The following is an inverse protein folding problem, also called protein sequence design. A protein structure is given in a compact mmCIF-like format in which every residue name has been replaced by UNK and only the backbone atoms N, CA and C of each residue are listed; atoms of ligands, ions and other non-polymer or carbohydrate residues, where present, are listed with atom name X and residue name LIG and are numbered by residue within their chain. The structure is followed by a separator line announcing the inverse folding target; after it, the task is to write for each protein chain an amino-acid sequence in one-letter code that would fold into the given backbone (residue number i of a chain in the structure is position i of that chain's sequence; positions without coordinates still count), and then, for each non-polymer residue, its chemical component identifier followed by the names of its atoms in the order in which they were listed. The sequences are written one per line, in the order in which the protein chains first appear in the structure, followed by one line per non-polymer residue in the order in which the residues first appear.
data_IF_239953183612
#
_entry.id   IF_239953183612
#
_cell.length_a   1.000
_cell.length_b   1.000
_cell.length_c   1.000
_cell.angle_alpha   90.00
_cell.angle_beta   90.00
_cell.angle_gamma   90.00
#
_symmetry.space_group_name_H-M   'P 1'
#
loop_
_entity.id
_entity.type
_entity.pdbx_description
1 polymer ?
#
# COMPACT_ATOMS: atom_id res chain seq x y z
N UNK A 1 3.14 24.40 -10.76
CA UNK A 1 3.04 22.64 -10.17
C UNK A 1 2.67 22.51 -8.88
N UNK A 2 1.12 22.56 -9.13
CA UNK A 2 0.83 22.26 -7.35
C UNK A 2 1.90 20.68 -6.99
N UNK A 3 2.20 21.12 -5.66
CA UNK A 3 2.99 19.33 -5.10
C UNK A 3 1.19 19.20 -5.26
N UNK A 4 1.55 17.49 -5.45
CA UNK A 4 0.69 16.46 -4.36
C UNK A 4 1.28 16.00 -3.06
N UNK A 5 0.47 16.36 -2.21
CA UNK A 5 0.20 16.28 -0.84
C UNK A 5 0.35 14.71 -0.55
N UNK A 6 1.18 14.42 0.36
CA UNK A 6 0.47 12.98 0.78
C UNK A 6 0.03 12.87 1.79
N UNK A 7 -1.15 12.34 1.98
CA UNK A 7 -2.12 12.30 3.45
C UNK A 7 -2.08 11.03 3.87
N UNK A 8 -1.87 10.39 4.18
CA UNK A 8 -1.30 8.86 5.19
C UNK A 8 -2.29 8.87 5.84
N UNK A 9 -3.25 7.77 6.03
CA UNK A 9 -4.26 7.85 7.14
C UNK A 9 -3.85 6.25 7.68
N UNK A 10 -3.94 6.32 8.95
CA UNK A 10 -3.47 5.17 9.51
C UNK A 10 -4.29 4.98 10.75
N UNK A 11 -4.95 3.85 10.72
CA UNK A 11 -5.35 2.98 12.31
C UNK A 11 -4.86 1.75 12.65
N UNK A 12 -4.73 1.75 14.26
CA UNK A 12 -4.40 0.40 14.30
C UNK A 12 -5.37 -0.09 15.94
N UNK A 13 -5.91 -0.98 15.92
CA UNK A 13 -7.19 -0.95 16.93
C UNK A 13 -6.50 -2.67 17.75
N UNK A 14 -6.77 -2.52 18.98
CA UNK A 14 -6.74 -3.99 19.27
C UNK A 14 -7.73 -3.98 20.28
N UNK A 15 -8.52 -5.44 20.71
CA UNK A 15 -9.93 -5.45 21.52
C UNK A 15 -10.63 -4.45 21.70
N UNK A 16 -11.21 -3.87 20.19
CA UNK A 16 -12.08 -2.85 20.03
C UNK A 16 -11.71 -1.42 20.89
N UNK A 17 -10.71 -1.46 20.72
CA UNK A 17 -9.93 0.07 21.13
C UNK A 17 -9.22 0.55 20.60
N UNK A 18 -8.95 1.90 19.85
CA UNK A 18 -7.98 2.41 18.94
C UNK A 18 -6.64 2.87 19.85
N UNK A 19 -5.51 2.36 19.51
CA UNK A 19 -4.17 2.24 20.03
C UNK A 19 -2.99 3.28 19.46
N UNK A 20 -3.16 3.26 18.15
CA UNK A 20 -2.63 4.37 17.21
C UNK A 20 -3.45 4.77 15.97
N UNK A 21 -3.22 6.01 15.95
CA UNK A 21 -3.98 6.59 14.89
C UNK A 21 -3.92 8.33 14.41
N UNK A 22 -2.68 8.40 14.91
CA UNK A 22 -1.99 10.08 14.41
C UNK A 22 -0.98 9.96 13.06
N UNK A 23 -1.39 9.72 12.10
CA UNK A 23 -0.42 9.52 10.82
C UNK A 23 0.78 10.73 10.43
N UNK A 24 1.25 11.65 11.67
CA UNK A 24 2.11 11.93 11.76
C UNK A 24 3.10 11.34 12.62
N UNK A 25 2.86 10.36 13.35
CA UNK A 25 3.95 9.28 13.70
C UNK A 25 4.03 8.25 13.14
N UNK A 26 3.54 7.84 11.66
CA UNK A 26 3.82 6.96 11.32
C UNK A 26 4.50 7.01 10.06
N UNK A 27 6.18 6.06 9.75
CA UNK A 27 6.62 6.08 8.42
C UNK A 27 6.31 5.17 8.24
N UNK A 28 5.91 5.52 6.49
CA UNK A 28 5.84 4.09 5.44
C UNK A 28 7.10 4.08 4.58
N UNK A 29 7.19 2.66 4.35
CA UNK A 29 7.93 2.14 3.65
C UNK A 29 8.25 0.83 2.43
N UNK A 30 8.84 1.15 1.47
CA UNK A 30 8.68 0.23 0.61
C UNK A 30 9.98 -0.47 0.01
N UNK A 31 9.48 -1.81 -0.08
CA UNK A 31 10.87 -2.61 -0.64
C UNK A 31 10.50 -3.75 -2.09
N UNK A 32 11.68 -4.08 -2.61
CA UNK A 32 11.55 -5.44 -4.08
C UNK A 32 10.43 -4.67 -4.63
N UNK A 33 10.35 -3.39 -5.47
CA UNK A 33 9.25 -3.32 -5.99
C UNK A 33 9.91 -3.75 -7.77
N UNK A 34 8.72 -4.50 -7.95
CA UNK A 34 8.79 -5.30 -9.28
C UNK A 34 7.55 -4.63 -10.23
N UNK A 35 7.48 -4.54 -11.09
CA UNK A 35 7.02 -4.19 -12.90
C UNK A 35 5.71 -5.61 -12.85
N UNK A 36 4.45 -4.89 -11.72
CA UNK A 36 3.53 -6.53 -12.15
C UNK A 36 3.21 -6.43 -14.44
N UNK A 37 3.19 -8.03 -14.20
CA UNK A 37 3.42 -8.11 -15.48
C UNK A 37 1.99 -7.54 -16.36
N UNK A 38 1.01 -7.82 -16.20
CA UNK A 38 -0.69 -7.42 -16.48
C UNK A 38 -0.43 -6.01 -16.29
N UNK A 39 -0.81 -5.37 -15.59
CA UNK A 39 -0.81 -3.22 -15.71
C UNK A 39 0.37 -2.80 -16.31
N UNK A 40 1.64 -3.26 -15.90
CA UNK A 40 2.66 -2.44 -16.05
C UNK A 40 2.98 -1.62 -14.90
N UNK A 41 2.69 -1.90 -14.04
CA UNK A 41 2.70 -0.81 -12.79
C UNK A 41 3.99 -1.30 -11.55
N UNK A 42 4.72 -0.23 -11.27
CA UNK A 42 5.31 -0.46 -9.83
C UNK A 42 4.75 -1.36 -8.70
N UNK A 43 4.90 -2.64 -8.33
CA UNK A 43 4.19 -2.57 -7.02
C UNK A 43 5.63 -3.33 -6.19
N UNK A 44 5.36 -2.99 -4.60
CA UNK A 44 6.63 -3.74 -3.85
C UNK A 44 5.90 -4.87 -3.18
N UNK A 45 6.92 -6.04 -3.08
CA UNK A 45 6.44 -7.00 -2.28
C UNK A 45 6.45 -6.80 -1.27
N UNK A 46 7.40 -5.92 -0.15
CA UNK A 46 6.88 -5.74 0.98
C UNK A 46 6.47 -3.95 1.26
N UNK A 47 5.74 -4.27 2.19
CA UNK A 47 5.33 -2.80 2.89
C UNK A 47 5.65 -2.75 4.47
N UNK A 48 5.84 -1.54 4.43
CA UNK A 48 6.51 -1.77 6.49
C UNK A 48 6.04 -0.22 6.44
N UNK A 49 4.95 -0.59 7.78
CA UNK A 49 4.40 1.03 8.76
C UNK A 49 4.96 0.87 9.79
N UNK A 50 5.54 1.56 10.53
CA UNK A 50 6.92 1.50 11.46
C UNK A 50 5.63 3.15 12.53
N UNK A 51 5.28 2.74 13.55
CA UNK A 51 4.39 3.86 14.24
C UNK A 51 4.99 3.75 15.38
N UNK A 52 5.18 5.24 16.02
CA UNK A 52 6.50 5.39 16.91
C UNK A 52 5.62 6.70 17.67
N UNK A 53 5.30 6.27 18.95
CA UNK A 53 4.64 7.63 20.10
C UNK A 53 5.55 7.26 21.69
N UNK A 54 5.99 7.84 22.09
CA UNK A 54 6.79 7.64 23.33
C UNK A 54 7.38 6.53 23.61
N UNK A 55 7.04 5.60 24.52
CA UNK A 55 8.13 4.30 24.65
C UNK A 55 7.57 3.20 23.84
N UNK A 56 6.26 3.39 22.98
CA UNK A 56 5.34 2.54 22.18
C UNK A 56 5.60 2.95 20.84
N UNK A 57 6.57 1.10 20.30
CA UNK A 57 6.63 1.43 18.64
C UNK A 57 5.98 -0.02 18.01
N UNK A 58 5.17 0.48 17.22
CA UNK A 58 4.62 -0.56 16.68
C UNK A 58 4.89 -0.94 15.26
N UNK A 59 5.26 -1.98 14.94
CA UNK A 59 5.78 -2.14 13.13
C UNK A 59 4.78 -3.18 12.51
N UNK A 60 4.35 -3.09 11.39
CA UNK A 60 3.40 -3.92 10.76
C UNK A 60 3.93 -4.11 9.38
N UNK A 61 4.82 -4.82 8.78
CA UNK A 61 5.38 -5.89 7.28
C UNK A 61 4.14 -6.77 6.58
N UNK A 62 3.98 -6.32 5.89
CA UNK A 62 3.03 -6.76 4.68
C UNK A 62 3.69 -7.30 3.60
N UNK A 63 3.74 -8.33 3.69
CA UNK A 63 4.24 -9.27 2.35
C UNK A 63 3.49 -10.07 1.64
N UNK A 64 3.56 -9.37 -0.12
CA UNK A 64 3.16 -9.89 -1.10
C UNK A 64 3.11 -11.29 -1.12
N UNK A 65 1.97 -12.10 -1.01
CA UNK A 65 2.29 -13.75 -1.93
C UNK A 65 1.43 -13.96 -2.56
N UNK A 66 0.05 -13.39 -3.28
CA UNK A 66 -0.92 -13.49 -4.63
C UNK A 66 -1.12 -12.22 -4.94
N UNK A 67 -1.63 -12.14 -6.21
CA UNK A 67 -2.21 -10.99 -6.36
C UNK A 67 -3.49 -11.45 -7.09
N UNK A 68 -4.92 -10.90 -6.40
CA UNK A 68 -5.86 -11.22 -6.01
C UNK A 68 -7.07 -11.12 -7.23
N UNK A 69 -6.42 -9.66 -7.34
CA UNK A 69 -7.28 -8.96 -8.66
C UNK A 69 -6.16 -8.14 -9.43
N UNK A 70 -6.82 -7.83 -10.56
CA UNK A 70 -6.03 -6.86 -11.35
C UNK A 70 -7.09 -6.68 -12.62
N UNK A 71 -7.04 -5.28 -12.02
CA UNK A 71 -8.47 -5.04 -12.46
C UNK A 71 -7.69 -3.00 -13.48
N UNK A 72 -7.50 -3.24 -15.17
CA UNK A 72 -7.30 -1.95 -15.97
C UNK A 72 -8.87 -0.88 -15.79
N UNK A 73 -8.87 0.18 -15.55
CA UNK A 73 -9.29 1.12 -15.85
C UNK A 73 -9.75 1.34 -17.11
N UNK A 74 -9.19 1.01 -18.03
CA UNK A 74 -8.74 1.07 -19.65
C UNK A 74 -9.61 0.34 -20.03
N UNK A 75 -9.79 -0.91 -19.85
CA UNK A 75 -10.88 -1.83 -20.24
C UNK A 75 -12.40 -1.98 -20.19
N UNK A 76 -12.77 -0.79 -19.49
CA UNK A 76 -14.19 -0.22 -19.45
C UNK A 76 -14.43 0.66 -20.57
N UNK A 77 -13.22 1.10 -21.03
CA UNK A 77 -13.58 2.40 -21.97
C UNK A 77 -14.04 1.78 -23.25
N UNK A 78 -15.22 2.00 -23.50
CA UNK A 78 -15.98 1.50 -24.79
C UNK A 78 -15.63 2.60 -26.23
N UNK A 79 -15.01 3.07 -27.23
CA UNK A 79 -14.61 3.68 -28.71
C UNK A 79 -14.11 4.19 -28.49
N UNK A 80 -14.14 5.60 -28.98
CA UNK A 80 -13.25 6.54 -29.70
C UNK A 80 -12.37 7.27 -28.36
N UNK A 81 -13.26 6.96 -26.99
CA UNK A 81 -12.67 7.38 -26.12
C UNK A 81 -12.11 6.36 -25.66
N UNK A 82 -11.80 5.13 -25.78
CA UNK A 82 -10.65 3.87 -25.26
C UNK A 82 -9.20 4.48 -25.89
N UNK A 83 -9.76 4.42 -27.64
CA UNK A 83 -8.27 5.21 -28.61
C UNK A 83 -7.65 6.64 -27.85
N UNK A 84 -8.32 7.88 -27.43
CA UNK A 84 -7.83 8.94 -26.99
C UNK A 84 -7.22 8.61 -25.54
N UNK A 85 -7.87 8.15 -24.67
CA UNK A 85 -6.97 7.38 -23.49
C UNK A 85 -5.83 6.81 -23.68
N UNK A 86 -5.68 5.68 -24.31
CA UNK A 86 -4.39 5.24 -24.58
C UNK A 86 -3.46 5.62 -25.39
N UNK A 87 -3.86 6.76 -26.26
CA UNK A 87 -2.92 7.81 -26.65
C UNK A 87 -2.63 9.14 -25.71
N UNK A 88 -3.21 9.34 -24.77
CA UNK A 88 -2.53 9.88 -23.65
C UNK A 88 -2.27 9.66 -22.25
N UNK A 89 -1.98 8.18 -22.18
CA UNK A 89 -1.10 7.47 -21.05
C UNK A 89 -1.99 7.53 -19.88
N UNK A 90 -3.55 7.26 -19.89
CA UNK A 90 -4.24 7.37 -18.70
C UNK A 90 -4.42 6.02 -18.82
N UNK A 91 -3.89 5.28 -17.70
CA UNK A 91 -3.29 3.82 -17.58
C UNK A 91 -3.42 3.65 -16.17
N UNK A 92 -4.27 4.27 -15.76
CA UNK A 92 -4.84 3.78 -13.94
C UNK A 92 -5.11 2.17 -14.14
N UNK A 93 -4.84 1.32 -12.80
CA UNK A 93 -4.60 0.45 -12.51
C UNK A 93 -5.48 0.02 -10.85
N UNK A 94 -6.31 -0.78 -10.66
CA UNK A 94 -6.43 -0.96 -9.34
C UNK A 94 -6.02 -2.73 -9.15
N UNK A 95 -5.26 -2.69 -8.37
CA UNK A 95 -4.71 -4.07 -7.72
C UNK A 95 -5.20 -4.39 -6.36
N UNK A 96 -5.28 -6.03 -6.25
CA UNK A 96 -5.77 -6.36 -4.41
C UNK A 96 -4.62 -7.62 -4.80
N UNK A 97 -4.21 -7.42 -3.27
CA UNK A 97 -3.13 -8.27 -3.10
C UNK A 97 -3.77 -9.08 -1.79
N UNK A 98 -3.21 -10.34 -2.08
CA UNK A 98 -3.19 -10.86 -0.44
C UNK A 98 -1.54 -11.43 -0.08
N UNK A 99 -1.56 -11.75 1.47
CA UNK A 99 -0.08 -12.14 1.89
C UNK A 99 -0.24 -11.83 3.52
N UNK A 100 1.05 -12.67 3.62
CA UNK A 100 1.55 -12.29 5.13
C UNK A 100 1.35 -10.87 5.47
N UNK A 101 0.71 -10.73 6.96
CA UNK A 101 0.87 -9.67 7.79
C UNK A 101 1.81 -10.44 9.02
N UNK A 102 3.39 -9.45 9.44
CA UNK A 102 3.88 -9.93 10.67
C UNK A 102 3.19 -8.50 11.15
N UNK A 103 3.40 -8.35 12.68
CA UNK A 103 3.12 -7.77 13.26
C UNK A 103 3.75 -7.74 14.53
N UNK A 104 4.71 -6.63 14.83
CA UNK A 104 5.42 -6.57 16.24
C UNK A 104 5.62 -5.13 17.07
N UNK A 105 5.11 -5.36 17.95
CA UNK A 105 5.34 -4.59 19.10
C UNK A 105 6.53 -4.59 20.28
N UNK A 106 7.06 -3.30 20.27
CA UNK A 106 7.73 -2.81 21.44
C UNK A 106 7.58 -1.90 21.83
N UNK A 107 8.24 -2.40 23.43
CA UNK A 107 8.07 -0.71 24.61
C UNK A 107 9.18 -0.48 24.63
N UNK A 108 9.73 0.75 24.58
CA UNK A 108 11.45 1.36 24.23
C UNK A 108 11.72 0.16 23.09
N UNK A 109 13.01 -0.38 23.43
CA UNK A 109 13.59 -1.55 22.45
C UNK A 109 13.34 -2.32 22.60
N UNK A 110 12.71 -3.41 23.89
CA UNK A 110 12.14 -4.42 24.00
C UNK A 110 11.22 -4.90 23.03
N UNK A 111 11.31 -5.96 22.06
CA UNK A 111 9.89 -6.63 21.45
C UNK A 111 9.19 -7.43 22.52
N UNK A 112 7.64 -6.87 22.46
CA UNK A 112 7.11 -7.68 23.98
C UNK A 112 5.82 -8.01 23.21
N UNK A 113 5.80 -8.25 21.71
CA UNK A 113 4.82 -9.09 21.54
C UNK A 113 5.15 -9.29 19.47
N UNK A 114 5.13 -10.15 19.05
CA UNK A 114 4.73 -10.83 17.93
C UNK A 114 3.73 -11.35 17.28
N UNK A 115 2.78 -11.27 16.37
CA UNK A 115 2.15 -11.82 15.37
C UNK A 115 2.22 -11.95 14.17
N UNK A 116 1.61 -13.34 13.82
CA UNK A 116 1.41 -13.28 11.94
C UNK A 116 0.08 -13.55 11.96
N UNK A 117 -0.43 -13.07 10.89
CA UNK A 117 -1.81 -13.60 10.30
C UNK A 117 -1.85 -13.18 8.93
N UNK A 118 -2.93 -13.53 8.17
CA UNK A 118 -3.01 -13.39 6.31
C UNK A 118 -3.52 -12.00 6.69
N UNK A 119 -3.02 -11.44 5.81
CA UNK A 119 -3.91 -9.79 5.04
C UNK A 119 -4.17 -9.75 3.75
N UNK A 120 -4.77 -8.79 3.14
CA UNK A 120 -5.50 -7.93 2.15
C UNK A 120 -5.26 -6.66 2.06
N UNK A 121 -4.66 -6.20 1.01
CA UNK A 121 -4.13 -4.44 0.66
C UNK A 121 -4.57 -4.46 -0.88
N UNK A 122 -4.78 -2.69 -0.92
CA UNK A 122 -5.16 -2.44 -2.41
C UNK A 122 -4.12 -1.61 -2.64
N UNK A 123 -4.25 -1.52 -3.99
CA UNK A 123 -2.84 -0.38 -4.55
C UNK A 123 -3.73 0.01 -6.02
N UNK A 124 -4.05 1.63 -5.89
CA UNK A 124 -4.75 2.08 -6.68
C UNK A 124 -3.83 3.26 -7.62
N UNK A 125 -3.38 3.42 -8.56
CA UNK A 125 -2.90 4.03 -9.66
C UNK A 125 -4.05 4.94 -10.48
N UNK A 126 -4.12 5.84 -10.26
CA UNK A 126 -5.39 6.92 -11.15
C UNK A 126 -4.34 7.45 -11.92
N UNK A 127 -3.52 7.08 -12.68
CA UNK A 127 -2.92 7.91 -13.91
C UNK A 127 -1.66 7.73 -13.94
N UNK A 128 -1.16 8.22 -15.16
CA UNK A 128 0.42 7.84 -15.67
C UNK A 128 1.81 8.14 -14.45
N UNK A 129 1.97 6.88 -14.01
CA UNK A 129 3.18 6.70 -13.21
C UNK A 129 4.66 7.67 -13.81
N UNK A 130 4.96 8.48 -13.55
CA UNK A 130 6.19 9.19 -14.35
C UNK A 130 7.62 8.40 -14.11
N UNK A 131 8.21 7.83 -14.78
CA UNK A 131 9.44 7.08 -14.46
C UNK A 131 10.32 8.13 -13.89
N UNK A 132 11.16 7.41 -12.79
CA UNK A 132 12.02 8.15 -12.03
C UNK A 132 13.86 7.91 -13.21
#
# INVERSE_FOLDING_TARGET
MQSCKTFPVFMLAKDGRVIADDATKVRFSIRDVAIEPDTGKPVANQMIYEYTDGAERYVLTFTREKDTLHYKFIEELHGIKALLARLIRVDGAYLRFTGDLKFEHYQTDTLVETQRDESLWELMYFGHVPRE
#
